data_IF_846007473531
#
_entry.id   IF_846007473531
#
_cell.length_a   1.000
_cell.length_b   1.000
_cell.length_c   1.000
_cell.angle_alpha   90.00
_cell.angle_beta   90.00
_cell.angle_gamma   90.00
#
_symmetry.space_group_name_H-M   'P 1'
#
loop_
_entity.id
_entity.type
_entity.pdbx_description
1 polymer ?
#
# COMPACT_ATOMS: atom_id res chain seq x y z
N UNK A 1 -16.29 3.21 4.62
CA UNK A 1 -15.23 2.52 3.62
C UNK A 1 -14.40 3.74 2.99
N UNK A 2 -13.28 4.02 3.31
CA UNK A 2 -12.33 5.33 3.26
C UNK A 2 -12.25 5.80 1.59
N UNK A 3 -12.78 7.19 1.40
CA UNK A 3 -12.54 7.55 -0.39
C UNK A 3 -11.51 7.28 -0.79
N UNK A 4 -10.05 7.43 0.02
CA UNK A 4 -8.55 6.99 -0.14
C UNK A 4 -8.35 5.36 -0.74
N UNK A 5 -9.12 4.86 -0.09
CA UNK A 5 -9.43 3.45 0.08
C UNK A 5 -9.68 3.06 -2.03
N UNK A 6 -10.56 3.51 -1.30
CA UNK A 6 -11.46 3.54 -3.08
C UNK A 6 -10.66 3.93 -4.44
N UNK A 7 -10.24 5.04 -4.34
CA UNK A 7 -9.32 5.74 -5.35
C UNK A 7 -8.25 5.07 -5.33
N UNK A 8 -7.49 4.56 -4.56
CA UNK A 8 -6.53 3.56 -4.99
C UNK A 8 -6.77 2.50 -5.54
N UNK A 9 -7.81 1.61 -4.71
CA UNK A 9 -7.95 0.45 -5.67
C UNK A 9 -8.27 0.71 -7.04
N UNK A 10 -9.22 1.74 -7.44
CA UNK A 10 -9.78 1.86 -8.90
C UNK A 10 -8.14 1.94 -9.53
N UNK A 11 -7.42 2.94 -9.08
CA UNK A 11 -6.33 3.10 -9.62
C UNK A 11 -4.93 1.74 -9.85
N UNK A 12 -4.72 1.40 -9.61
CA UNK A 12 -3.89 0.00 -8.57
C UNK A 12 -4.46 -1.33 -9.80
N UNK A 13 -6.62 -0.93 -9.39
CA UNK A 13 -7.04 -2.33 -10.81
C UNK A 13 -6.48 -2.06 -12.22
N UNK A 14 -6.52 -0.93 -12.56
CA UNK A 14 -5.91 -0.57 -13.67
C UNK A 14 -4.41 -0.64 -14.57
N UNK A 15 -3.58 0.00 -13.44
CA UNK A 15 -2.20 -0.79 -13.17
C UNK A 15 -2.05 -2.26 -12.82
N UNK A 16 -2.75 -3.03 -12.71
CA UNK A 16 -2.59 -4.66 -12.70
C UNK A 16 -3.18 -5.19 -13.64
N UNK A 17 -4.16 -4.57 -14.92
CA UNK A 17 -4.41 -4.78 -15.84
C UNK A 17 -5.54 -5.82 -15.31
N UNK A 18 -6.28 -5.40 -14.30
CA UNK A 18 -7.22 -6.58 -13.96
C UNK A 18 -6.69 -7.65 -13.65
N UNK A 19 -5.71 -8.15 -12.89
CA UNK A 19 -5.23 -9.37 -12.85
C UNK A 19 -5.80 -10.30 -11.10
N UNK A 20 -5.84 -11.40 -11.24
CA UNK A 20 -6.88 -11.63 -10.29
C UNK A 20 -5.55 -12.13 -8.93
N UNK A 21 -4.44 -11.51 -9.61
CA UNK A 21 -3.47 -11.20 -8.04
C UNK A 21 -3.71 -9.93 -7.49
N UNK A 22 -4.65 -9.12 -7.69
CA UNK A 22 -5.35 -8.00 -7.65
C UNK A 22 -5.94 -8.33 -6.47
N UNK A 23 -6.64 -8.93 -6.93
CA UNK A 23 -8.28 -9.09 -6.35
C UNK A 23 -7.71 -10.26 -5.09
N UNK A 24 -6.58 -10.87 -5.34
CA UNK A 24 -6.40 -11.79 -3.99
C UNK A 24 -5.53 -10.94 -3.00
N UNK A 25 -4.63 -9.90 -3.82
CA UNK A 25 -4.00 -8.92 -2.86
C UNK A 25 -5.09 -8.04 -2.03
N UNK A 26 -5.67 -8.10 -2.40
CA UNK A 26 -7.26 -6.94 -2.35
C UNK A 26 -7.89 -7.23 -0.94
N UNK A 27 -8.15 -8.32 -1.10
CA UNK A 27 -8.84 -9.29 0.10
C UNK A 27 -8.14 -10.26 0.87
N UNK A 28 -7.08 -10.06 1.06
CA UNK A 28 -6.50 -11.04 2.01
C UNK A 28 -6.37 -10.13 3.30
N UNK A 29 -6.89 -10.77 4.17
CA UNK A 29 -6.74 -10.01 5.63
C UNK A 29 -5.21 -10.41 6.42
N UNK A 30 -4.60 -11.15 5.75
CA UNK A 30 -3.20 -11.64 6.58
C UNK A 30 -1.90 -10.66 6.44
N UNK A 31 -1.12 -9.99 6.97
CA UNK A 31 -0.75 -9.06 6.81
C UNK A 31 0.93 -9.85 6.76
N UNK A 32 1.17 -11.04 7.23
CA UNK A 32 2.28 -11.78 6.43
C UNK A 32 2.46 -11.82 5.25
N UNK A 33 1.08 -12.30 4.80
CA UNK A 33 1.01 -12.16 2.97
C UNK A 33 1.21 -11.02 2.43
N UNK A 34 0.71 -9.59 3.06
CA UNK A 34 1.03 -8.55 2.53
C UNK A 34 2.64 -8.01 3.15
N UNK A 35 3.08 -8.31 4.23
CA UNK A 35 4.80 -8.12 4.09
C UNK A 35 5.86 -8.47 3.20
N UNK A 36 5.12 -10.07 2.86
CA UNK A 36 5.95 -10.51 2.37
C UNK A 36 5.83 -9.68 0.61
N UNK A 37 5.22 -9.47 -0.04
CA UNK A 37 5.02 -8.74 -1.39
C UNK A 37 5.69 -7.42 -1.07
N UNK A 38 6.03 -6.85 -0.45
CA UNK A 38 6.81 -5.67 0.11
C UNK A 38 8.32 -6.27 0.25
N UNK A 39 8.69 -7.45 0.27
CA UNK A 39 10.41 -8.20 0.11
C UNK A 39 10.71 -8.18 -0.77
N UNK A 40 9.56 -9.04 -1.46
CA UNK A 40 9.49 -10.37 -2.46
C UNK A 40 10.32 -9.45 -4.28
N UNK A 41 11.66 -9.60 -4.25
CA UNK A 41 11.95 -9.13 -5.91
C UNK A 41 10.77 -9.59 -7.22
N UNK A 42 10.84 -8.06 -7.92
CA UNK A 42 10.20 -8.48 -9.05
C UNK A 42 8.70 -8.42 -8.57
N UNK A 43 8.10 -8.24 -7.25
CA UNK A 43 6.89 -7.16 -7.00
C UNK A 43 6.94 -6.03 -8.25
N UNK A 44 5.60 -5.90 -8.89
CA UNK A 44 4.99 -4.74 -9.50
C UNK A 44 4.72 -3.42 -8.54
N UNK A 45 4.93 -2.05 -9.01
CA UNK A 45 4.54 -1.24 -7.93
C UNK A 45 3.29 -1.00 -7.75
N UNK A 46 2.28 -1.61 -7.78
CA UNK A 46 1.12 -1.65 -7.60
C UNK A 46 0.78 -2.84 -6.59
N UNK A 47 1.51 -3.82 -6.71
CA UNK A 47 1.69 -4.29 -5.26
C UNK A 47 1.90 -4.37 -4.53
N UNK A 48 3.32 -3.79 -4.02
CA UNK A 48 4.00 -2.79 -3.24
C UNK A 48 3.31 -1.69 -2.62
N UNK A 49 2.14 -0.93 -3.46
CA UNK A 49 1.62 -0.22 -2.61
C UNK A 49 0.67 -0.08 -2.26
N UNK A 50 -0.17 -0.83 -2.34
CA UNK A 50 -1.27 -1.72 -2.02
C UNK A 50 -0.98 -2.46 -0.60
N UNK A 51 -0.05 -3.19 -0.53
CA UNK A 51 0.44 -4.08 0.30
C UNK A 51 0.85 -3.04 1.66
N UNK A 52 1.58 -1.67 1.08
CA UNK A 52 2.10 -0.52 1.97
C UNK A 52 0.79 -0.02 2.78
N UNK A 53 0.01 0.29 1.81
CA UNK A 53 -1.14 0.76 2.41
C UNK A 53 -1.64 0.04 3.43
N UNK A 54 -2.65 -1.04 2.69
CA UNK A 54 -2.95 -1.78 4.09
C UNK A 54 -2.70 -2.12 5.31
N UNK A 55 -1.39 -2.59 4.74
CA UNK A 55 -0.06 -2.58 6.76
C UNK A 55 -0.50 -1.33 7.14
N UNK A 56 -0.13 -0.29 6.46
CA UNK A 56 -0.63 0.80 7.55
C UNK A 56 -1.76 1.38 8.09
N UNK A 57 -2.97 0.83 7.48
CA UNK A 57 -4.12 1.17 7.70
C UNK A 57 -4.48 -0.05 9.39
N UNK A 58 -3.73 -1.23 9.17
CA UNK A 58 -3.27 -1.99 9.99
C UNK A 58 -2.68 -1.76 11.22
N UNK A 59 -2.22 -0.99 11.26
CA UNK A 59 -0.66 -0.48 12.02
C UNK A 59 0.55 -0.86 12.16
N UNK A 60 0.58 -1.70 10.97
CA UNK A 60 1.98 -2.48 11.14
C UNK A 60 3.48 -2.00 10.70
N UNK A 61 3.99 -1.50 11.29
CA UNK A 61 5.26 -0.46 11.41
C UNK A 61 5.94 -1.44 9.88
N UNK A 62 6.01 -2.38 9.87
CA UNK A 62 6.93 -2.95 8.26
C UNK A 62 6.57 -1.79 7.27
N UNK A 63 5.11 -1.49 7.17
CA UNK A 63 5.05 -0.70 5.67
C UNK A 63 5.42 0.73 5.84
N UNK A 64 6.53 0.80 7.07
CA UNK A 64 7.00 2.56 6.90
C UNK A 64 7.97 3.01 6.46
N UNK A 65 9.24 1.90 6.01
CA UNK A 65 9.95 2.35 4.69
C UNK A 65 9.42 2.44 3.20
N UNK A 66 8.26 1.51 3.12
CA UNK A 66 7.81 1.20 2.03
C UNK A 66 6.92 2.93 1.75
N UNK A 67 6.17 2.46 2.38
CA UNK A 67 5.67 4.45 2.54
C UNK A 67 6.26 5.13 2.49
N UNK A 68 7.36 5.02 2.82
CA UNK A 68 8.35 6.77 3.05
C UNK A 68 9.17 6.61 1.57
N UNK A 69 9.26 5.17 1.08
CA UNK A 69 9.35 5.50 -0.43
C UNK A 69 8.66 6.35 -1.19
N UNK A 70 7.16 5.52 -1.29
CA UNK A 70 6.04 5.66 -1.77
C UNK A 70 5.72 7.75 -1.91
N UNK A 71 6.53 8.13 -0.71
CA UNK A 71 6.16 9.75 -1.04
C UNK A 71 7.40 10.07 -1.50
N UNK A 72 8.45 9.17 -1.69
CA UNK A 72 9.33 10.17 -2.29
C UNK A 72 9.54 9.73 -4.15
N UNK A 73 8.06 9.01 -4.52
CA UNK A 73 7.89 8.64 -5.98
C UNK A 73 7.41 9.69 -6.78
N UNK A 74 7.28 11.19 -6.62
CA UNK A 74 7.11 12.11 -6.51
C UNK A 74 5.65 12.26 -7.52
N UNK A 75 4.62 10.90 -7.68
CA UNK A 75 3.45 10.99 -8.06
C UNK A 75 2.25 11.06 -7.32
N UNK A 76 1.65 12.51 -7.55
CA UNK A 76 0.73 12.75 -6.45
C UNK A 76 -0.27 12.04 -5.71
N UNK A 77 -1.09 10.83 -6.80
CA UNK A 77 -2.27 10.08 -6.01
C UNK A 77 -0.79 8.80 -5.10
N UNK A 78 0.04 8.59 -5.65
CA UNK A 78 0.58 7.57 -4.56
C UNK A 78 1.27 8.60 -3.47
N UNK A 79 1.59 9.68 -3.34
CA UNK A 79 1.92 10.46 -2.23
C UNK A 79 0.94 11.06 -1.67
N UNK A 80 -0.34 10.61 -1.62
CA UNK A 80 -1.48 10.96 -1.20
C UNK A 80 -1.87 10.17 -0.32
N UNK A 81 -2.05 8.63 -0.84
CA UNK A 81 -2.16 7.35 -0.70
C UNK A 81 -0.88 7.17 0.55
N UNK A 82 0.26 7.31 0.14
CA UNK A 82 0.84 6.51 1.08
C UNK A 82 1.29 8.11 2.49
N UNK A 83 1.13 9.30 2.38
CA UNK A 83 1.12 9.76 3.41
C UNK A 83 -0.17 9.90 4.55
N UNK A 84 -1.64 8.94 3.78
CA UNK A 84 -2.54 8.65 4.55
C UNK A 84 -2.35 7.79 5.16
N UNK A 85 -1.42 6.29 4.68
CA UNK A 85 -1.76 5.40 5.64
C UNK A 85 -0.50 5.47 6.59
N UNK A 86 0.84 6.67 6.06
CA UNK A 86 1.61 7.09 7.19
C UNK A 86 0.88 7.38 8.54
N UNK A 87 0.05 8.37 8.50
CA UNK A 87 -0.88 8.96 9.61
C UNK A 87 -1.61 8.42 10.10
N UNK A 88 -1.83 6.76 9.32
CA UNK A 88 -2.67 6.08 10.04
C UNK A 88 -2.05 5.02 10.48
N UNK A 89 -1.14 4.96 10.28
CA UNK A 89 0.22 4.25 10.60
C UNK A 89 0.63 4.24 12.45
N UNK A 90 -0.03 5.13 12.90
CA UNK A 90 0.78 5.96 13.99
C UNK A 90 2.05 5.63 14.75
N UNK A 91 3.19 4.87 13.79
CA UNK A 91 4.66 4.66 14.25
C UNK A 91 5.05 6.06 14.87
N UNK A 92 5.70 6.05 15.87
CA UNK A 92 6.59 7.22 16.75
C UNK A 92 7.23 8.05 15.62
N UNK A 93 8.19 7.16 14.72
CA UNK A 93 8.52 7.79 13.58
C UNK A 93 7.73 8.82 12.65
N UNK A 94 6.80 8.88 13.12
CA UNK A 94 5.23 10.03 11.98
C UNK A 94 5.18 11.15 12.86
N UNK A 95 5.28 11.22 14.06
CA UNK A 95 5.37 12.46 14.99
C UNK A 95 6.15 13.56 15.02
#
# INVERSE_FOLDING_TARGET
MDEEWRTLTQRLRTEAGGSADFDRLAQTEDTGTLAAVLTAPGQPLWARELAAFRLGLAGDRRAFESLVLLLNHRDPPRCAAAAHALARLGDPRTA
#
